data_IF_339239712387
#
_entry.id   IF_339239712387
#
_cell.length_a   1.000
_cell.length_b   1.000
_cell.length_c   1.000
_cell.angle_alpha   90.00
_cell.angle_beta   90.00
_cell.angle_gamma   90.00
#
_symmetry.space_group_name_H-M   'P 1'
#
loop_
_entity.id
_entity.type
_entity.pdbx_description
1 polymer ?
#
# COMPACT_ATOMS: atom_id res chain seq x y z
N UNK A 1 -3.93 -19.42 -12.52
CA UNK A 1 -2.41 -19.35 -12.23
C UNK A 1 -2.10 -19.18 -10.77
N UNK A 2 -1.50 -20.35 -10.25
CA UNK A 2 -0.98 -19.75 -8.50
C UNK A 2 0.13 -19.10 -8.96
N UNK A 3 -0.21 -17.53 -8.12
CA UNK A 3 0.64 -16.76 -7.92
C UNK A 3 1.43 -17.32 -6.30
N UNK A 4 3.07 -16.98 -6.95
CA UNK A 4 3.88 -17.37 -5.45
C UNK A 4 4.71 -15.68 -5.33
N UNK A 5 3.74 -15.24 -5.09
CA UNK A 5 4.21 -13.75 -4.65
C UNK A 5 3.97 -13.72 -3.01
N UNK A 6 4.45 -13.22 -2.12
CA UNK A 6 4.15 -12.81 -1.09
C UNK A 6 2.80 -12.11 -0.51
N UNK A 7 2.25 -12.41 0.58
CA UNK A 7 1.06 -11.47 0.52
C UNK A 7 1.49 -9.81 1.66
N UNK A 8 1.48 -9.16 0.41
CA UNK A 8 1.85 -7.96 1.52
C UNK A 8 0.45 -6.63 0.96
N UNK A 9 0.44 -5.96 1.86
CA UNK A 9 -0.31 -4.52 1.26
C UNK A 9 0.69 -3.03 1.35
N UNK A 10 0.89 -2.40 0.55
CA UNK A 10 1.37 -1.20 0.99
C UNK A 10 0.39 -0.07 1.23
N UNK A 11 1.18 1.06 2.35
CA UNK A 11 0.22 1.64 2.74
C UNK A 11 0.88 3.18 2.59
N UNK A 12 -0.25 4.05 2.34
CA UNK A 12 -0.19 5.16 2.15
C UNK A 12 -0.67 6.54 3.72
N UNK A 13 0.05 7.11 4.65
CA UNK A 13 -0.82 7.72 5.22
C UNK A 13 -1.57 8.86 4.53
N UNK A 14 -3.40 8.99 4.68
CA UNK A 14 -3.58 10.37 4.52
C UNK A 14 -4.71 10.86 5.43
N UNK A 15 -5.21 12.15 5.05
CA UNK A 15 -6.28 12.80 5.63
C UNK A 15 -7.40 11.71 4.92
N UNK A 16 -7.91 11.40 5.43
CA UNK A 16 -9.40 10.48 4.97
C UNK A 16 -10.76 11.51 4.54
N UNK A 17 -10.77 12.75 5.34
CA UNK A 17 -11.48 13.76 5.20
C UNK A 17 -11.39 14.52 3.73
N UNK A 18 -10.22 14.48 3.46
CA UNK A 18 -9.94 14.95 2.26
C UNK A 18 -9.94 14.44 0.99
N UNK A 19 -10.44 13.05 0.93
CA UNK A 19 -9.69 12.04 0.25
C UNK A 19 -11.16 12.27 -0.58
N UNK A 20 -11.11 12.04 -2.12
CA UNK A 20 -11.86 12.27 -2.95
C UNK A 20 -11.43 11.38 -4.74
N UNK A 21 -11.91 10.34 -4.10
CA UNK A 21 -11.30 9.38 -5.47
C UNK A 21 -11.05 10.06 -6.97
N UNK A 22 -12.16 10.58 -7.31
CA UNK A 22 -12.48 11.17 -8.70
C UNK A 22 -11.23 11.93 -9.34
N UNK A 23 -10.64 12.71 -8.38
CA UNK A 23 -9.86 13.81 -8.19
C UNK A 23 -8.36 13.52 -7.77
N UNK A 24 -8.11 12.09 -7.21
CA UNK A 24 -7.02 11.44 -6.91
C UNK A 24 -6.35 10.38 -7.50
N UNK A 25 -7.54 9.89 -8.37
CA UNK A 25 -6.79 8.49 -9.56
C UNK A 25 -6.79 8.99 -10.88
N UNK A 26 -6.33 8.29 -11.46
CA UNK A 26 -6.24 8.09 -13.09
C UNK A 26 -7.28 7.54 -13.50
N UNK A 27 -8.11 8.22 -14.58
CA UNK A 27 -9.02 7.43 -15.62
C UNK A 27 -9.24 5.69 -15.50
N UNK A 28 -7.94 5.25 -15.56
CA UNK A 28 -7.77 3.76 -15.42
C UNK A 28 -7.78 3.12 -14.21
N UNK A 29 -8.48 3.72 -13.38
CA UNK A 29 -8.68 3.25 -11.94
C UNK A 29 -10.45 3.28 -11.95
N UNK A 30 -11.09 1.90 -11.95
CA UNK A 30 -12.47 2.20 -11.91
C UNK A 30 -12.90 2.40 -10.17
N UNK A 31 -13.27 3.48 -9.84
CA UNK A 31 -14.15 4.32 -8.80
C UNK A 31 -15.10 3.17 -8.30
N UNK A 32 -15.04 2.74 -7.27
CA UNK A 32 -16.09 1.90 -6.54
C UNK A 32 -16.79 3.14 -5.06
N UNK A 33 -15.89 3.47 -4.56
CA UNK A 33 -16.28 4.71 -3.56
C UNK A 33 -15.40 6.21 -3.85
N UNK A 34 -16.21 6.87 -4.01
CA UNK A 34 -15.62 8.15 -4.14
C UNK A 34 -14.98 8.90 -2.71
N UNK A 35 -15.87 8.38 -1.63
CA UNK A 35 -15.08 8.76 -0.64
C UNK A 35 -14.32 7.56 0.67
N UNK A 36 -13.33 7.80 1.11
CA UNK A 36 -12.59 7.15 2.18
C UNK A 36 -13.69 6.19 2.70
N UNK A 37 -13.44 4.82 2.83
CA UNK A 37 -13.80 4.04 3.15
C UNK A 37 -12.91 2.44 3.54
N UNK A 38 -13.15 1.71 4.63
CA UNK A 38 -12.35 0.25 5.45
C UNK A 38 -12.35 -0.58 4.00
N UNK A 39 -13.55 -0.91 3.36
CA UNK A 39 -14.00 -1.38 2.00
C UNK A 39 -12.80 -1.05 0.29
N UNK A 40 -13.23 -1.74 -0.28
CA UNK A 40 -12.67 -1.21 -1.56
C UNK A 40 -12.80 0.20 -2.13
N UNK A 41 -12.45 0.93 -2.40
CA UNK A 41 -12.00 2.30 -3.37
C UNK A 41 -12.16 2.34 -4.36
N UNK A 42 -11.25 1.40 -4.92
CA UNK A 42 -11.35 1.47 -6.04
C UNK A 42 -10.29 0.42 -7.14
N UNK A 43 -10.37 0.09 -8.26
CA UNK A 43 -9.72 -0.90 -8.43
C UNK A 43 -9.23 -0.66 -10.00
N UNK A 44 -8.58 -1.61 -10.60
CA UNK A 44 -7.35 -1.27 -11.81
C UNK A 44 -7.83 -3.12 -12.23
N UNK A 45 -8.06 -3.69 -13.64
CA UNK A 45 -7.73 -5.37 -13.93
C UNK A 45 -6.29 -5.44 -14.65
N UNK A 46 -5.86 -6.35 -14.28
CA UNK A 46 -4.81 -6.76 -15.16
C UNK A 46 -4.66 -7.88 -15.17
N UNK A 47 -3.57 -9.07 -15.73
CA UNK A 47 -3.86 -10.13 -16.30
C UNK A 47 -3.82 -11.54 -14.96
N UNK A 48 -3.49 -10.75 -14.06
CA UNK A 48 -3.00 -11.71 -12.75
C UNK A 48 -4.30 -11.15 -12.10
N UNK A 49 -5.19 -10.80 -12.28
CA UNK A 49 -6.08 -10.19 -11.72
C UNK A 49 -6.75 -8.49 -11.44
N UNK A 50 -6.51 -8.00 -9.98
CA UNK A 50 -6.44 -6.34 -10.42
C UNK A 50 -6.05 -6.26 -8.78
N UNK A 51 -5.72 -4.72 -9.29
CA UNK A 51 -4.83 -3.77 -8.07
C UNK A 51 -5.91 -2.98 -7.75
N UNK A 52 -5.90 -3.34 -6.25
CA UNK A 52 -7.00 -2.48 -5.45
C UNK A 52 -6.40 -1.75 -4.92
N UNK A 53 -7.26 -0.60 -4.72
CA UNK A 53 -6.73 0.64 -3.21
C UNK A 53 -8.46 0.69 -2.41
N UNK A 54 -8.22 -0.24 -1.17
CA UNK A 54 -8.57 -0.04 -0.27
C UNK A 54 -8.58 0.90 1.12
N UNK A 55 -9.28 1.31 2.09
CA UNK A 55 -8.82 2.23 3.22
C UNK A 55 -8.79 1.11 4.11
N UNK A 56 -7.47 1.44 4.94
CA UNK A 56 -7.06 0.89 6.25
C UNK A 56 -7.10 1.61 7.23
N UNK A 57 -6.55 1.04 8.49
CA UNK A 57 -7.19 1.99 9.43
C UNK A 57 -6.61 1.50 10.79
N UNK A 58 -6.02 2.16 11.73
CA UNK A 58 -4.86 1.53 12.83
C UNK A 58 -4.64 3.09 13.95
N UNK A 59 -5.84 2.45 14.78
CA UNK A 59 -6.51 3.84 15.80
C UNK A 59 -6.90 4.68 14.91
N UNK A 60 -6.65 6.06 15.39
CA UNK A 60 -6.59 7.22 14.61
C UNK A 60 -6.27 7.57 12.85
N UNK A 61 -5.51 6.83 12.65
CA UNK A 61 -4.81 6.65 11.57
C UNK A 61 -5.52 6.30 10.67
N UNK A 62 -5.71 6.96 9.39
CA UNK A 62 -6.18 5.96 7.90
C UNK A 62 -5.12 6.65 6.58
N UNK A 63 -5.10 5.52 5.90
CA UNK A 63 -4.29 4.81 4.73
C UNK A 63 -5.04 4.14 3.92
N UNK A 64 -4.31 4.75 2.46
CA UNK A 64 -4.83 4.08 1.74
C UNK A 64 -4.35 2.79 1.35
N UNK A 65 -4.37 1.76 1.11
CA UNK A 65 -3.53 0.43 1.19
C UNK A 65 -3.81 -0.20 -0.38
N UNK A 66 -2.66 -0.95 -0.91
CA UNK A 66 -2.46 -1.07 -2.31
C UNK A 66 -2.36 -2.41 -2.22
N UNK A 67 -3.04 -2.95 -3.18
CA UNK A 67 -2.53 -4.79 -3.43
C UNK A 67 -2.59 -5.00 -4.34
N UNK A 68 -2.52 -6.29 -4.85
CA UNK A 68 -2.98 -6.71 -6.00
C UNK A 68 -3.89 -8.19 -4.84
N UNK A 69 -5.32 -8.18 -6.37
CA UNK A 69 -6.09 -9.32 -5.96
C UNK A 69 -6.52 -10.54 -6.82
N UNK A 70 -5.84 -11.86 -6.64
CA UNK A 70 -5.49 -12.80 -7.61
C UNK A 70 -7.28 -12.94 -8.23
N UNK A 71 -7.80 -13.71 -9.02
CA UNK A 71 -8.85 -14.63 -9.20
C UNK A 71 -10.15 -15.05 -8.43
N UNK A 72 -8.95 -15.66 -6.78
CA UNK A 72 -9.72 -16.52 -5.15
C UNK A 72 -9.60 -15.59 -4.67
N UNK A 73 -9.17 -14.54 -4.98
CA UNK A 73 -9.09 -13.07 -4.29
C UNK A 73 -8.08 -12.99 -3.08
N UNK A 74 -6.98 -13.40 -3.38
CA UNK A 74 -5.74 -13.86 -2.05
C UNK A 74 -5.16 -12.55 -2.59
N UNK A 75 -4.81 -11.86 -1.68
CA UNK A 75 -4.00 -10.45 -1.94
C UNK A 75 -2.22 -10.89 -1.39
N UNK A 76 -1.83 -9.96 -2.90
CA UNK A 76 -0.19 -10.37 -2.83
C UNK A 76 0.39 -8.53 -3.48
N UNK A 77 1.83 -9.01 -2.60
CA UNK A 77 2.69 -7.70 -3.07
C UNK A 77 2.23 -7.52 -4.18
N UNK A 78 2.03 -6.02 -4.47
CA UNK A 78 2.24 -5.49 -5.81
C UNK A 78 3.41 -5.39 -7.13
N UNK A 79 4.27 -5.07 -5.81
CA UNK A 79 5.74 -4.80 -6.02
C UNK A 79 7.23 -5.80 -6.08
N UNK A 80 6.28 -7.03 -5.94
CA UNK A 80 7.33 -8.40 -5.45
C UNK A 80 8.00 -8.39 -7.30
N UNK A 81 9.28 -9.12 -7.39
CA UNK A 81 9.61 -9.12 -7.92
C UNK A 81 9.60 -10.40 -9.03
N UNK A 82 9.42 -10.13 -10.27
CA UNK A 82 9.13 -11.10 -11.13
C UNK A 82 7.89 -10.92 -12.40
N UNK A 83 7.46 -12.01 -13.05
CA UNK A 83 6.64 -11.65 -14.24
C UNK A 83 5.15 -10.09 -13.80
N UNK A 84 4.91 -10.63 -12.26
CA UNK A 84 3.64 -9.63 -12.24
C UNK A 84 3.74 -8.30 -12.16
N UNK A 85 5.42 -8.31 -11.47
CA UNK A 85 5.58 -6.63 -11.51
C UNK A 85 6.25 -5.72 -12.71
N UNK A 86 6.85 -6.60 -13.99
CA UNK A 86 7.36 -6.54 -14.96
C UNK A 86 5.75 -6.08 -15.88
N UNK A 87 4.22 -6.47 -15.81
CA UNK A 87 3.52 -6.35 -16.39
C UNK A 87 2.47 -5.34 -15.47
N UNK A 88 2.64 -4.94 -14.53
CA UNK A 88 2.30 -3.77 -13.62
C UNK A 88 2.94 -2.57 -13.82
N UNK A 89 4.53 -2.80 -13.95
CA UNK A 89 5.22 -1.37 -13.83
C UNK A 89 5.33 -0.28 -15.13
N UNK A 90 5.08 -1.52 -16.05
CA UNK A 90 4.84 -1.34 -17.40
C UNK A 90 3.67 -0.36 -18.18
N UNK A 91 2.36 -0.58 -17.13
CA UNK A 91 1.19 0.23 -17.68
C UNK A 91 0.94 0.92 -16.34
N UNK A 92 0.11 0.18 -15.07
CA UNK A 92 -0.92 0.74 -14.34
C UNK A 92 0.05 1.36 -12.79
N UNK A 93 1.42 0.79 -12.62
CA UNK A 93 2.30 1.52 -11.68
C UNK A 93 3.55 2.05 -12.39
N UNK A 94 3.52 3.03 -13.46
CA UNK A 94 4.23 3.76 -14.07
C UNK A 94 4.70 4.82 -13.42
N UNK A 95 3.35 5.29 -13.03
CA UNK A 95 2.83 6.65 -11.88
C UNK A 95 2.63 6.05 -10.76
N UNK A 96 2.70 7.04 -10.09
CA UNK A 96 2.14 6.53 -8.38
C UNK A 96 0.46 6.44 -9.01
N UNK A 97 -0.11 5.57 -8.15
CA UNK A 97 -1.73 5.66 -8.45
C UNK A 97 -2.76 6.77 -7.92
N UNK A 98 -1.85 7.34 -7.29
CA UNK A 98 -2.81 8.74 -6.17
C UNK A 98 -1.92 9.89 -6.54
N UNK A 99 -2.48 10.90 -7.12
CA UNK A 99 -2.24 12.15 -7.08
C UNK A 99 -1.07 12.74 -5.96
N UNK A 100 -2.07 12.85 -4.53
CA UNK A 100 -1.23 13.33 -3.38
C UNK A 100 -0.22 12.43 -3.03
N UNK A 101 1.05 12.98 -2.08
CA UNK A 101 1.61 12.26 -1.50
C UNK A 101 1.69 11.78 -0.56
N UNK A 102 0.13 12.06 0.04
CA UNK A 102 -0.02 11.73 0.95
C UNK A 102 0.63 12.70 2.56
N UNK A 103 0.14 11.98 3.60
CA UNK A 103 0.69 12.63 4.90
C UNK A 103 2.07 11.62 5.43
N UNK A 104 2.68 12.50 6.32
CA UNK A 104 4.31 11.72 6.54
C UNK A 104 3.30 10.63 7.67
N UNK A 105 4.59 9.56 8.06
CA UNK A 105 4.31 8.42 8.74
C UNK A 105 3.88 8.66 9.87
N UNK A 106 2.85 8.63 11.04
CA UNK A 106 2.63 8.52 12.48
C UNK A 106 4.07 8.09 13.05
N UNK A 107 4.85 8.78 13.86
CA UNK A 107 5.63 8.18 14.41
C UNK A 107 5.72 7.13 15.21
N UNK A 108 4.42 7.12 16.28
CA UNK A 108 4.39 5.73 17.10
C UNK A 108 4.26 4.61 16.15
N UNK A 109 4.06 4.51 15.25
CA UNK A 109 4.28 3.25 14.20
C UNK A 109 5.54 3.25 13.54
N UNK A 110 6.63 3.96 13.88
CA UNK A 110 7.90 4.15 13.29
C UNK A 110 8.13 3.44 14.28
N UNK A 111 9.10 2.05 14.15
CA UNK A 111 10.05 1.48 14.88
C UNK A 111 11.56 2.27 15.20
N UNK A 112 12.00 2.90 16.02
CA UNK A 112 12.77 3.60 15.93
C UNK A 112 14.31 2.48 15.86
N UNK A 113 15.39 1.90 15.36
CA UNK A 113 16.33 2.11 15.56
C UNK A 113 17.05 1.58 16.96
N UNK A 114 16.54 0.86 17.58
CA UNK A 114 17.77 0.63 18.76
C UNK A 114 18.58 0.44 18.67
N UNK A 115 19.72 1.12 18.75
CA UNK A 115 21.20 0.64 18.67
C UNK A 115 21.21 0.21 20.38
N UNK A 116 21.10 -1.10 20.22
CA UNK A 116 21.20 -1.09 22.01
C UNK A 116 23.10 -1.06 21.60
N UNK A 117 23.46 0.20 22.71
CA UNK A 117 24.78 -0.11 22.52
C UNK A 117 24.73 -0.61 24.40
N UNK A 118 25.37 -1.88 24.04
CA UNK A 118 25.71 -2.55 24.89
C UNK A 118 27.31 -1.78 25.49
N UNK A 119 27.33 -1.29 26.21
CA UNK A 119 28.24 -0.59 27.03
C UNK A 119 28.50 -1.72 28.35
N UNK A 120 29.01 -2.82 28.09
CA UNK A 120 30.13 -3.53 28.85
C UNK A 120 31.19 -2.73 29.38
N UNK A 121 31.23 -1.54 29.99
CA UNK A 121 32.51 -1.09 30.21
C UNK A 121 33.02 -2.23 31.31
N UNK A 122 34.20 -3.00 31.04
CA UNK A 122 34.86 -4.27 31.64
C UNK A 122 35.52 -2.85 32.89
N UNK A 123 36.19 -3.08 33.49
CA UNK A 123 36.53 -2.80 34.68
C UNK A 123 37.19 -3.75 34.93
N UNK A 124 38.48 -3.81 35.03
CA UNK A 124 39.52 -4.80 35.56
C UNK A 124 40.72 -4.72 35.07
N UNK A 125 41.16 -4.30 36.07
CA UNK A 125 42.94 -4.91 36.98
C UNK A 125 44.25 -4.78 35.42
#
# INVERSE_FOLDING_TARGET
KILQIPAARWLLPIDQSAWKSSSQLSSEWQVISERWTTGSIARSGCEYGHLVIAGASRGSNRFLALALLDSAGFVHDPFSEGPVRKALVTNLLSQPPVADFGLEWPERLLVGDMQSDDTTSTAGI
#
